data_IF_232708843285
#
_entry.id   IF_232708843285
#
_cell.length_a   1.000
_cell.length_b   1.000
_cell.length_c   1.000
_cell.angle_alpha   90.00
_cell.angle_beta   90.00
_cell.angle_gamma   90.00
#
_symmetry.space_group_name_H-M   'P 1'
#
loop_
_entity.id
_entity.type
_entity.pdbx_description
1 polymer ?
#
# COMPACT_ATOMS: atom_id res chain seq x y z
N UNK A 1 6.43 -1.81 -22.79
CA UNK A 1 5.58 -2.20 -21.37
C UNK A 1 5.67 -1.33 -20.46
N UNK A 2 4.91 -0.54 -19.87
CA UNK A 2 5.28 0.85 -18.68
C UNK A 2 5.59 0.16 -17.22
N UNK A 3 6.86 0.45 -16.64
CA UNK A 3 7.63 0.06 -15.57
C UNK A 3 6.53 0.74 -14.15
N UNK A 4 5.63 -0.22 -14.09
CA UNK A 4 4.56 0.20 -12.70
C UNK A 4 5.12 1.13 -11.66
N UNK A 5 5.26 2.07 -11.04
CA UNK A 5 5.52 2.80 -9.91
C UNK A 5 4.47 1.70 -8.29
N UNK A 6 5.35 1.33 -7.78
CA UNK A 6 4.18 0.85 -6.59
C UNK A 6 4.79 1.34 -5.03
N UNK A 7 3.90 1.76 -4.16
CA UNK A 7 4.70 2.26 -2.87
C UNK A 7 4.02 1.35 -2.05
N UNK A 8 4.41 1.13 -0.53
CA UNK A 8 4.31 0.10 0.33
C UNK A 8 4.09 0.67 1.52
N UNK A 9 3.04 0.78 2.25
CA UNK A 9 2.54 1.03 3.40
C UNK A 9 1.81 0.17 4.52
N UNK A 10 2.63 -0.50 5.65
CA UNK A 10 2.64 -0.75 6.85
C UNK A 10 2.99 -0.72 8.03
N UNK A 11 2.31 -1.56 8.93
CA UNK A 11 2.30 -1.72 10.50
C UNK A 11 3.43 -2.67 10.78
N UNK A 12 3.97 -3.44 9.64
CA UNK A 12 5.15 -4.66 9.99
C UNK A 12 6.40 -4.64 11.15
N UNK A 13 6.78 -3.06 10.92
CA UNK A 13 7.97 -2.91 11.59
C UNK A 13 9.24 -3.08 10.66
N UNK A 14 10.00 -2.30 10.58
CA UNK A 14 11.59 -2.53 10.00
C UNK A 14 12.38 -3.20 10.70
N UNK A 15 11.89 -3.90 11.33
CA UNK A 15 12.69 -5.80 12.34
C UNK A 15 11.75 -6.86 11.67
N UNK A 16 10.97 -6.34 10.48
CA UNK A 16 9.93 -7.67 10.49
C UNK A 16 10.72 -8.24 8.87
N UNK A 17 10.55 -9.10 7.95
CA UNK A 17 11.04 -9.76 7.15
C UNK A 17 10.08 -9.64 6.33
N UNK A 18 8.73 -9.02 6.39
CA UNK A 18 7.75 -8.97 5.69
C UNK A 18 7.86 -8.04 4.72
N UNK A 19 7.86 -6.81 4.63
CA UNK A 19 7.93 -6.04 3.36
C UNK A 19 9.81 -6.27 2.35
N UNK A 20 10.62 -7.19 3.13
CA UNK A 20 11.05 -7.31 1.76
C UNK A 20 10.73 -8.31 1.00
N UNK A 21 9.81 -9.69 1.90
CA UNK A 21 8.73 -10.73 1.23
C UNK A 21 7.92 -10.60 0.25
N UNK A 22 7.38 -8.87 0.64
CA UNK A 22 6.60 -8.18 -0.20
C UNK A 22 7.17 -7.98 -1.23
N UNK A 23 8.09 -7.42 -1.43
CA UNK A 23 8.66 -6.55 -2.48
C UNK A 23 9.40 -7.77 -3.47
N UNK A 24 10.04 -9.15 -3.32
CA UNK A 24 10.25 -10.34 -3.25
C UNK A 24 9.35 -11.12 -4.50
N UNK A 25 8.05 -11.35 -3.90
CA UNK A 25 6.97 -11.68 -4.60
C UNK A 25 6.64 -10.46 -5.90
N UNK A 26 6.23 -9.63 -5.76
CA UNK A 26 6.24 -7.96 -6.45
C UNK A 26 6.85 -8.40 -7.76
N UNK A 27 8.28 -8.22 -7.43
CA UNK A 27 9.62 -8.43 -8.33
C UNK A 27 9.43 -9.64 -9.04
N UNK A 28 9.09 -11.07 -8.52
CA UNK A 28 9.10 -12.03 -9.04
C UNK A 28 7.90 -11.90 -10.25
N UNK A 29 6.43 -11.33 -10.09
CA UNK A 29 5.78 -10.92 -10.75
C UNK A 29 5.48 -10.25 -11.90
N UNK A 30 6.81 -9.19 -11.70
CA UNK A 30 7.16 -7.75 -12.46
C UNK A 30 8.07 -7.04 -11.48
N UNK A 31 9.42 -7.83 -12.71
CA UNK A 31 10.76 -7.88 -12.78
C UNK A 31 11.22 -6.22 -12.57
N UNK A 32 10.32 -5.92 -13.56
CA UNK A 32 10.61 -4.02 -13.98
C UNK A 32 9.88 -2.79 -12.95
N UNK A 33 9.36 -3.38 -12.11
CA UNK A 33 8.49 -2.67 -10.95
C UNK A 33 9.66 -1.70 -10.21
N UNK A 34 9.37 -0.31 -9.77
CA UNK A 34 9.65 0.53 -9.18
C UNK A 34 8.87 0.45 -8.19
N UNK A 35 9.94 0.12 -7.00
CA UNK A 35 8.96 -0.15 -5.26
C UNK A 35 9.72 1.63 -4.62
N UNK A 36 8.33 1.70 -3.92
CA UNK A 36 9.22 3.25 -2.84
C UNK A 36 8.57 2.36 -1.78
N UNK A 37 9.06 2.58 -0.88
CA UNK A 37 8.13 2.16 0.68
C UNK A 37 7.91 3.98 1.34
N UNK A 38 6.51 3.47 1.87
CA UNK A 38 5.86 5.67 2.59
C UNK A 38 6.30 5.06 3.83
N UNK A 39 6.17 4.05 4.79
CA UNK A 39 6.78 3.68 5.88
C UNK A 39 6.12 2.09 6.26
N UNK A 40 6.89 1.41 6.76
CA UNK A 40 6.90 0.20 7.55
C UNK A 40 6.70 0.39 9.30
N UNK A 41 6.32 1.40 9.63
CA UNK A 41 6.05 2.12 10.98
C UNK A 41 5.36 2.32 12.09
N UNK A 42 4.40 2.11 10.89
CA UNK A 42 2.51 2.69 11.52
C UNK A 42 2.64 1.43 12.64
N UNK A 43 2.11 2.23 14.00
CA UNK A 43 1.61 1.60 14.88
C UNK A 43 0.51 0.43 13.98
N UNK A 44 0.84 -0.60 15.24
CA UNK A 44 0.77 -1.79 15.01
C UNK A 44 -1.11 -1.65 15.23
N UNK A 45 -2.03 -1.98 14.29
CA UNK A 45 -2.98 -2.37 13.96
C UNK A 45 -3.78 -1.01 14.11
N UNK A 46 -3.01 0.68 13.80
CA UNK A 46 -3.52 1.40 13.44
C UNK A 46 -4.15 1.84 12.44
N UNK A 47 -5.33 1.61 12.06
CA UNK A 47 -5.68 1.76 10.42
C UNK A 47 -6.18 3.28 10.50
N UNK A 48 -6.18 4.59 11.22
CA UNK A 48 -6.37 5.76 11.05
C UNK A 48 -4.95 6.51 10.99
N UNK A 49 -4.25 5.68 11.88
CA UNK A 49 -3.05 6.21 11.70
C UNK A 49 -1.84 6.00 9.93
N UNK A 50 -2.20 4.81 9.53
CA UNK A 50 -1.99 4.58 7.80
C UNK A 50 -2.84 5.48 7.19
N UNK A 51 -3.92 5.64 7.56
CA UNK A 51 -4.60 6.78 6.83
C UNK A 51 -4.10 8.38 6.61
N UNK A 52 -3.34 8.67 7.81
CA UNK A 52 -3.24 10.00 7.46
C UNK A 52 -2.21 10.01 6.82
N UNK A 53 -1.17 9.18 7.26
CA UNK A 53 0.28 8.93 6.15
C UNK A 53 -0.14 8.82 4.78
N UNK A 54 -0.58 7.85 4.73
CA UNK A 54 -1.28 7.08 2.88
C UNK A 54 -2.31 9.01 2.81
N UNK A 55 -3.26 9.48 2.75
CA UNK A 55 -3.36 10.59 2.45
C UNK A 55 -2.40 11.81 2.14
N UNK A 56 -1.52 11.89 2.94
CA UNK A 56 -0.68 13.25 3.11
C UNK A 56 0.57 12.92 1.88
N UNK A 57 0.84 11.77 1.46
CA UNK A 57 2.06 11.25 0.73
C UNK A 57 1.69 10.93 -0.81
N UNK A 58 0.33 10.26 -0.93
CA UNK A 58 -0.19 10.16 -2.34
C UNK A 58 0.09 11.26 -3.43
N UNK A 59 -0.31 12.25 -3.41
CA UNK A 59 -0.59 13.30 -4.15
C UNK A 59 1.21 13.60 -4.31
N UNK A 60 2.35 13.59 -3.83
CA UNK A 60 3.59 13.77 -4.42
C UNK A 60 3.91 12.63 -5.45
N UNK A 61 3.51 11.78 -5.68
CA UNK A 61 3.07 10.58 -6.45
C UNK A 61 2.53 10.83 -8.24
N UNK A 62 3.26 10.28 -9.64
CA UNK A 62 2.58 10.53 -10.42
C UNK A 62 1.17 9.81 -10.94
N UNK A 63 0.33 10.10 -11.57
CA UNK A 63 -0.61 9.44 -11.64
C UNK A 63 -0.52 8.15 -12.52
N UNK A 64 -0.99 7.15 -12.29
CA UNK A 64 -0.71 5.67 -12.98
C UNK A 64 -0.30 4.70 -11.69
N UNK A 65 0.30 5.58 -10.15
CA UNK A 65 0.97 5.07 -9.19
C UNK A 65 -0.11 3.96 -8.52
N UNK A 66 0.38 2.77 -8.49
CA UNK A 66 -0.23 1.69 -6.99
C UNK A 66 0.12 1.83 -6.05
N UNK A 67 -0.58 2.11 -5.00
CA UNK A 67 -0.54 2.54 -3.83
C UNK A 67 -0.86 1.07 -2.87
N UNK A 68 0.41 0.17 -2.43
CA UNK A 68 -0.34 -1.07 -1.60
C UNK A 68 -0.09 -0.63 -0.01
N UNK A 69 -1.42 -0.66 0.54
CA UNK A 69 -1.38 -0.45 2.04
C UNK A 69 -2.16 -1.70 2.77
N UNK A 70 -1.12 -2.17 4.06
CA UNK A 70 -1.63 -2.87 4.60
C UNK A 70 -0.93 -2.51 6.14
N UNK A 71 -2.22 -2.14 6.99
CA UNK A 71 -2.50 -1.99 8.22
C UNK A 71 -3.81 -2.78 8.61
N UNK A 72 -3.78 -3.88 9.37
CA UNK A 72 -4.86 -5.08 9.66
C UNK A 72 -5.10 -5.61 10.85
N UNK A 73 -5.74 -5.78 11.72
CA UNK A 73 -5.48 -6.54 12.95
C UNK A 73 -6.18 -7.74 12.07
N UNK A 74 -7.50 -7.95 11.14
CA UNK A 74 -8.18 -9.41 10.58
C UNK A 74 -7.12 -10.26 10.42
N UNK A 75 -6.20 -10.36 9.98
CA UNK A 75 -4.82 -10.78 9.03
C UNK A 75 -5.59 -12.19 8.96
N UNK A 76 -6.23 -13.14 7.68
CA UNK A 76 -6.32 -14.19 7.62
C UNK A 76 -8.03 -14.79 8.15
N UNK A 77 -8.43 -13.74 8.08
CA UNK A 77 -10.30 -13.78 8.23
C UNK A 77 -11.10 -13.59 7.14
N UNK A 78 -12.14 -13.41 6.74
CA UNK A 78 -13.05 -13.56 5.85
C UNK A 78 -12.74 -12.08 4.77
N UNK A 79 -12.57 -10.84 5.52
CA UNK A 79 -11.89 -9.33 5.29
C UNK A 79 -11.35 -9.78 3.45
N UNK A 80 -12.06 -9.15 2.21
CA UNK A 80 -11.33 -8.86 0.97
C UNK A 80 -10.33 -8.24 1.18
N UNK A 81 -9.73 -8.67 0.15
CA UNK A 81 -8.70 -7.79 -0.21
C UNK A 81 -9.24 -6.75 -1.29
N UNK A 82 -8.90 -5.33 -1.41
CA UNK A 82 -9.68 -4.66 -2.43
C UNK A 82 -8.70 -4.16 -3.15
N UNK A 83 -9.60 -3.47 -4.59
CA UNK A 83 -8.45 -2.29 -5.62
C UNK A 83 -9.60 -1.71 -5.56
N UNK A 84 -9.18 -0.40 -5.34
CA UNK A 84 -9.73 0.95 -5.34
C UNK A 84 -9.09 1.97 -6.45
N UNK A 85 -10.19 2.71 -7.32
CA UNK A 85 -9.72 3.88 -8.40
C UNK A 85 -9.84 4.85 -7.85
N UNK A 86 -8.64 5.70 -7.53
CA UNK A 86 -8.47 7.02 -7.17
C UNK A 86 -9.42 7.80 -7.81
N UNK A 87 -10.54 8.58 -7.13
CA UNK A 87 -11.81 9.75 -7.69
C UNK A 87 -10.81 11.06 -7.62
N UNK A 88 -11.46 12.14 -7.42
CA UNK A 88 -11.21 13.69 -7.37
C UNK A 88 -9.47 13.85 -7.25
N UNK A 89 -9.41 13.04 -5.77
CA UNK A 89 -8.62 13.36 -5.06
C UNK A 89 -6.98 12.95 -5.11
N UNK A 90 -7.29 11.91 -6.00
CA UNK A 90 -6.12 11.03 -6.54
C UNK A 90 -6.41 10.64 -8.15
N UNK A 91 -6.60 11.34 -9.10
CA UNK A 91 -7.11 10.85 -9.88
C UNK A 91 -6.09 9.89 -11.13
N UNK A 92 -6.62 8.99 -11.33
CA UNK A 92 -5.66 7.92 -12.39
C UNK A 92 -4.74 6.95 -10.82
N UNK A 93 -4.58 7.18 -9.54
CA UNK A 93 -4.13 6.39 -9.10
C UNK A 93 -5.03 5.04 -8.09
N UNK A 94 -3.63 4.13 -8.51
CA UNK A 94 -4.73 2.65 -8.16
C UNK A 94 -4.48 2.57 -6.51
N UNK A 95 -5.35 1.85 -5.42
CA UNK A 95 -5.04 1.70 -4.11
C UNK A 95 -5.45 0.31 -4.14
N UNK A 96 -4.13 -0.86 -3.05
CA UNK A 96 -4.97 -2.18 -2.84
C UNK A 96 -4.57 -1.95 -1.53
N UNK A 97 -5.22 -2.77 -0.90
CA UNK A 97 -4.91 -2.96 0.80
C UNK A 97 -6.80 -3.62 0.90
N UNK A 98 -6.79 -3.54 2.31
CA UNK A 98 -7.70 -4.58 2.78
C UNK A 98 -9.14 -3.07 3.19
N UNK A 99 -10.31 -4.03 3.42
CA UNK A 99 -11.73 -3.58 3.32
C UNK A 99 -11.76 -3.22 5.08
N UNK A 100 -11.33 -2.22 5.52
CA UNK A 100 -11.29 -2.13 6.87
C UNK A 100 -11.14 -0.27 7.00
N UNK A 101 -11.62 0.54 5.85
CA UNK A 101 -11.31 1.88 5.86
C UNK A 101 -9.84 2.21 5.46
N UNK A 102 -8.65 1.72 5.72
CA UNK A 102 -7.74 2.12 5.14
C UNK A 102 -7.86 2.88 3.88
N UNK A 103 -8.09 2.47 3.03
CA UNK A 103 -8.11 3.32 1.44
C UNK A 103 -8.84 4.66 1.37
N UNK A 104 -10.02 4.96 2.51
CA UNK A 104 -11.00 5.95 2.28
C UNK A 104 -11.79 6.12 1.29
#
# INVERSE_FOLDING_TARGET
MTRPLITLLSDFGAGSGYPAQMKGIILGICPDARLVDLSHEVPAFQVLVGQAMLREVVGAFPPGTIHVAVVDPGVGTARRPLLVVGGERAPGHLFVGPDNGLLW
#
